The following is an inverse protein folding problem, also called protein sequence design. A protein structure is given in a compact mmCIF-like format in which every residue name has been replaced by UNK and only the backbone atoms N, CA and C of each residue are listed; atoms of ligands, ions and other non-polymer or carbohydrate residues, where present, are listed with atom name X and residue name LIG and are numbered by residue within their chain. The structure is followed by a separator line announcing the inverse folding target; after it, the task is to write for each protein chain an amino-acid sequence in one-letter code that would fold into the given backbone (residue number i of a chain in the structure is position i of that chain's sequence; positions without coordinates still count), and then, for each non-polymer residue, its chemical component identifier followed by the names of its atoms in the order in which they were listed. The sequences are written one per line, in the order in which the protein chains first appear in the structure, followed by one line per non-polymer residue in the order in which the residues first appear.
data_IF_351597837888
#
_entry.id   IF_351597837888
#
_cell.length_a   1.000
_cell.length_b   1.000
_cell.length_c   1.000
_cell.angle_alpha   90.00
_cell.angle_beta   90.00
_cell.angle_gamma   90.00
#
_symmetry.space_group_name_H-M   'P 1'
#
loop_
_entity.id
_entity.type
_entity.pdbx_description
1 polymer ?
#
# COMPACT_ATOMS: atom_id res chain seq x y z
N UNK A 1 -40.42 -13.55 -21.89
CA UNK A 1 -39.01 -12.88 -21.76
C UNK A 1 -38.88 -12.49 -23.48
N UNK A 2 -38.64 -11.45 -23.80
CA UNK A 2 -38.14 -11.21 -25.23
C UNK A 2 -37.24 -11.20 -25.67
N UNK A 3 -36.97 -11.27 -27.27
CA UNK A 3 -35.49 -11.77 -27.65
C UNK A 3 -34.69 -10.28 -27.11
N UNK A 4 -35.26 -8.74 -27.26
CA UNK A 4 -34.44 -7.74 -26.34
C UNK A 4 -33.89 -7.99 -25.22
N UNK A 5 -34.84 -8.31 -24.47
CA UNK A 5 -34.45 -8.61 -23.07
C UNK A 5 -33.22 -9.37 -22.95
N UNK A 6 -33.65 -10.48 -23.43
CA UNK A 6 -32.50 -11.76 -23.05
C UNK A 6 -30.78 -11.08 -23.44
N UNK A 7 -30.68 -10.58 -25.13
CA UNK A 7 -29.62 -9.73 -25.36
C UNK A 7 -29.19 -8.97 -24.56
N UNK A 8 -30.02 -8.15 -23.89
CA UNK A 8 -29.53 -6.89 -22.91
C UNK A 8 -28.60 -7.87 -21.48
N UNK A 9 -29.78 -8.43 -21.33
CA UNK A 9 -28.97 -9.11 -19.78
C UNK A 9 -27.77 -10.29 -20.17
N UNK A 10 -27.68 -10.77 -21.59
CA UNK A 10 -26.38 -11.33 -21.53
C UNK A 10 -25.07 -10.65 -21.78
N UNK A 11 -25.58 -9.27 -22.49
CA UNK A 11 -24.13 -8.14 -22.70
C UNK A 11 -24.29 -7.77 -21.45
N UNK A 12 -24.98 -7.17 -20.73
CA UNK A 12 -24.63 -6.88 -19.26
C UNK A 12 -24.04 -7.89 -18.35
N UNK A 13 -24.17 -9.04 -18.21
CA UNK A 13 -23.54 -10.67 -17.47
C UNK A 13 -22.01 -10.86 -18.26
N UNK A 14 -21.74 -11.05 -19.09
CA UNK A 14 -20.53 -11.23 -19.81
C UNK A 14 -19.69 -9.71 -19.74
N UNK A 15 -20.20 -8.75 -19.37
CA UNK A 15 -19.13 -7.34 -19.31
C UNK A 15 -18.89 -6.95 -17.71
N UNK A 16 -19.70 -7.08 -16.85
CA UNK A 16 -20.10 -6.67 -15.40
C UNK A 16 -19.45 -7.88 -14.93
N UNK A 17 -19.71 -9.01 -15.02
CA UNK A 17 -19.14 -9.92 -13.79
C UNK A 17 -17.84 -10.09 -13.95
N UNK A 18 -16.55 -9.98 -15.43
CA UNK A 18 -15.22 -9.93 -15.29
C UNK A 18 -15.01 -8.52 -15.21
N UNK A 19 -15.43 -7.50 -14.58
CA UNK A 19 -15.05 -6.27 -14.42
C UNK A 19 -14.96 -6.35 -13.09
N UNK A 20 -16.15 -7.01 -12.59
CA UNK A 20 -16.47 -6.80 -10.75
C UNK A 20 -15.56 -8.01 -10.16
N UNK A 21 -14.79 -8.81 -11.24
CA UNK A 21 -14.00 -10.24 -10.34
C UNK A 21 -12.49 -9.14 -10.42
N UNK A 22 -12.27 -8.72 -11.55
CA UNK A 22 -10.99 -8.30 -11.70
C UNK A 22 -10.62 -6.92 -10.79
N UNK A 23 -11.41 -6.01 -10.29
CA UNK A 23 -11.63 -5.16 -9.41
C UNK A 23 -11.70 -5.54 -8.21
N UNK A 24 -12.18 -6.49 -7.78
CA UNK A 24 -11.83 -7.23 -6.51
C UNK A 24 -11.05 -7.69 -5.91
N UNK A 25 -10.03 -8.66 -7.20
CA UNK A 25 -8.86 -9.14 -7.68
C UNK A 25 -7.88 -8.24 -7.17
N UNK A 26 -8.10 -6.85 -7.96
CA UNK A 26 -6.74 -5.79 -7.76
C UNK A 26 -7.52 -5.42 -6.59
N UNK A 27 -8.20 -4.73 -5.86
CA UNK A 27 -8.48 -4.29 -4.36
C UNK A 27 -8.03 -5.41 -3.72
N UNK A 28 -8.01 -6.43 -3.45
CA UNK A 28 -7.41 -7.66 -2.56
C UNK A 28 -5.77 -7.30 -2.56
N UNK A 29 -5.43 -7.59 -3.75
CA UNK A 29 -4.21 -7.44 -4.32
C UNK A 29 -3.07 -6.25 -3.60
N UNK A 30 -3.79 -5.15 -4.26
CA UNK A 30 -3.01 -4.00 -3.70
C UNK A 30 -3.45 -3.47 -2.03
N UNK A 31 -4.05 -4.44 -1.06
CA UNK A 31 -4.45 -4.03 0.19
C UNK A 31 -3.11 -5.32 0.59
N UNK A 32 -2.73 -6.60 0.12
CA UNK A 32 -1.88 -7.57 0.73
C UNK A 32 -0.46 -6.84 0.25
N UNK A 33 -0.28 -6.32 -1.26
CA UNK A 33 0.75 -5.78 -1.36
C UNK A 33 1.40 -4.55 -0.72
N UNK A 34 0.73 -3.77 -0.48
CA UNK A 34 0.88 -2.59 0.08
C UNK A 34 0.83 -2.87 2.17
N UNK A 35 0.00 -4.01 2.47
CA UNK A 35 0.40 -4.06 3.53
C UNK A 35 1.77 -4.77 3.73
N UNK A 36 2.33 -5.52 3.24
CA UNK A 36 3.79 -6.20 3.08
C UNK A 36 5.07 -5.29 3.00
N UNK A 37 4.56 -4.29 2.32
CA UNK A 37 5.53 -3.43 1.96
C UNK A 37 5.58 -2.37 3.01
N UNK A 38 4.86 -2.37 3.25
CA UNK A 38 4.53 -0.92 4.86
C UNK A 38 5.49 -1.91 5.70
N UNK A 39 5.00 -2.90 6.04
CA UNK A 39 5.86 -3.94 7.27
C UNK A 39 6.90 -4.08 6.65
N UNK A 40 7.76 -4.60 5.82
CA UNK A 40 8.92 -4.92 5.86
C UNK A 40 9.87 -3.38 5.69
N UNK A 41 9.22 -2.22 4.93
CA UNK A 41 10.04 -0.95 4.91
C UNK A 41 10.08 -0.83 6.31
N UNK A 42 8.74 -1.05 7.02
CA UNK A 42 8.96 -0.39 8.75
C UNK A 42 10.10 -1.21 9.24
N UNK A 43 10.04 -2.47 9.10
CA UNK A 43 11.52 -3.18 9.32
C UNK A 43 12.53 -3.40 8.87
N UNK A 44 13.04 -2.44 8.08
CA UNK A 44 14.45 -2.17 7.10
C UNK A 44 14.93 -1.30 7.67
N UNK A 45 13.84 -0.08 7.70
CA UNK A 45 14.15 1.61 8.63
C UNK A 45 14.07 0.90 10.11
N UNK A 46 13.74 0.13 10.95
CA UNK A 46 14.09 0.07 12.20
C UNK A 46 15.66 -0.92 12.20
N UNK A 47 15.71 -2.02 11.71
CA UNK A 47 17.00 -2.46 11.51
C UNK A 47 18.30 -1.67 11.39
N UNK A 48 18.12 -0.24 9.94
CA UNK A 48 18.90 0.54 9.62
C UNK A 48 19.39 1.43 10.89
N UNK A 49 18.20 2.36 11.77
CA UNK A 49 17.98 2.98 12.71
C UNK A 49 18.72 2.47 13.59
N UNK A 50 18.66 0.60 14.19
CA UNK A 50 19.78 -0.15 15.17
C UNK A 50 21.25 0.21 15.07
N UNK A 51 21.25 -0.38 13.22
CA UNK A 51 22.44 -0.54 13.24
C UNK A 51 23.60 1.03 12.86
N UNK A 52 23.20 1.96 12.26
CA UNK A 52 23.63 3.42 12.47
C UNK A 52 23.80 3.94 14.31
N UNK A 53 22.43 3.92 15.10
CA UNK A 53 22.88 3.71 16.62
C UNK A 53 24.27 3.16 17.05
N UNK A 54 24.53 1.65 16.80
CA UNK A 54 25.49 0.85 16.76
C UNK A 54 26.91 1.11 16.84
N UNK A 55 26.61 1.59 15.37
CA UNK A 55 27.56 1.82 14.96
C UNK A 55 28.80 3.47 14.64
N UNK A 56 27.10 4.29 15.21
CA UNK A 56 27.73 5.62 16.25
C UNK A 56 28.53 5.70 16.81
N UNK A 57 27.95 4.96 18.08
CA UNK A 57 28.39 4.13 19.28
C UNK A 57 30.00 3.47 19.22
N UNK A 58 30.35 2.81 18.51
CA UNK A 58 31.63 2.07 18.52
C UNK A 58 32.34 3.32 17.69
N UNK A 59 32.21 3.87 16.82
CA UNK A 59 32.79 4.95 16.54
C UNK A 59 33.29 5.76 17.11
N UNK A 60 32.10 6.66 17.87
CA UNK A 60 32.36 7.38 19.24
C UNK A 60 33.55 6.69 20.23
N UNK A 61 33.43 5.04 20.77
CA UNK A 61 34.26 4.63 21.35
C UNK A 61 36.00 4.14 21.04
N UNK A 62 35.74 4.24 19.48
CA UNK A 62 37.21 4.09 19.39
C UNK A 62 37.93 5.29 19.36
N UNK A 63 37.19 6.91 18.99
CA UNK A 63 37.67 7.81 19.05
C UNK A 63 37.98 8.77 20.25
N UNK A 64 36.99 7.93 21.04
CA UNK A 64 37.38 8.47 22.67
C UNK A 64 38.61 7.51 23.43
N UNK A 65 38.49 6.09 22.96
CA UNK A 65 39.43 5.35 24.13
C UNK A 65 41.03 5.54 23.27
N UNK A 66 41.18 5.92 21.81
CA UNK A 66 42.33 6.73 21.33
C UNK A 66 42.66 7.86 21.66
N UNK A 67 41.57 8.90 22.22
CA UNK A 67 41.63 10.24 22.82
C UNK A 67 42.50 10.21 24.23
N UNK A 68 41.69 9.22 24.96
CA UNK A 68 42.12 8.66 26.25
C UNK A 68 43.52 7.98 26.91
N UNK A 69 43.97 7.46 25.51
CA UNK A 69 45.04 6.69 25.99
C UNK A 69 46.23 7.63 25.50
N UNK A 70 46.08 8.47 24.62
CA UNK A 70 47.20 9.10 24.02
C UNK A 70 47.34 10.37 25.30
N UNK A 71 46.41 10.86 25.94
CA UNK A 71 46.32 11.68 27.19
C UNK A 71 46.87 11.29 28.04
N UNK A 72 46.38 10.33 28.72
CA UNK A 72 47.07 9.48 29.78
C UNK A 72 48.59 8.24 29.86
N UNK A 73 49.05 8.88 28.55
CA UNK A 73 50.71 7.86 28.23
C UNK A 73 51.70 9.61 28.20
N UNK A 74 50.96 11.07 27.83
CA UNK A 74 51.44 12.27 28.02
C UNK A 74 51.65 12.91 29.41
N UNK A 75 50.54 12.61 29.88
CA UNK A 75 50.40 13.35 31.24
C UNK A 75 50.21 12.58 32.83
N UNK A 76 50.94 12.23 33.74
CA UNK A 76 51.26 11.39 35.00
C UNK A 76 50.26 11.59 35.39
N UNK A 77 49.59 12.94 35.64
CA UNK A 77 48.67 13.58 36.42
C UNK A 77 47.24 13.90 35.66
N UNK A 78 47.03 12.98 34.59
CA UNK A 78 46.10 12.89 34.01
C UNK A 78 44.49 12.48 35.15
N UNK A 79 43.58 13.09 35.18
CA UNK A 79 42.83 13.37 36.10
C UNK A 79 41.17 12.95 34.62
N UNK A 80 40.61 12.30 35.12
CA UNK A 80 39.24 11.36 34.00
C UNK A 80 38.04 12.87 34.20
N UNK A 81 38.24 13.18 35.69
CA UNK A 81 37.46 14.54 35.66
C UNK A 81 37.65 15.87 34.79
N UNK A 82 38.97 16.23 34.12
CA UNK A 82 39.16 17.14 33.59
C UNK A 82 38.71 17.29 32.14
N UNK A 83 38.45 15.91 31.58
CA UNK A 83 38.13 15.56 30.15
C UNK A 83 36.49 16.17 30.19
N UNK A 84 36.02 16.56 31.37
CA UNK A 84 34.69 16.75 30.85
C UNK A 84 34.73 18.38 30.70
N UNK A 85 35.86 19.04 30.78
CA UNK A 85 36.00 20.49 30.10
C UNK A 85 37.34 20.66 29.32
N UNK A 86 37.54 19.72 28.47
CA UNK A 86 38.41 19.27 27.57
C UNK A 86 37.23 19.40 25.94
N UNK A 87 37.51 20.34 25.08
CA UNK A 87 36.66 20.48 24.00
C UNK A 87 36.56 19.93 23.05
N UNK A 88 37.95 18.86 22.79
CA UNK A 88 38.29 17.57 22.00
C UNK A 88 37.63 16.67 22.50
N UNK A 89 37.51 16.44 23.74
CA UNK A 89 36.61 14.98 24.08
C UNK A 89 35.47 15.17 24.63
N UNK A 90 34.94 16.33 24.55
CA UNK A 90 33.49 16.81 24.34
C UNK A 90 32.86 16.65 23.23
N UNK A 91 33.32 17.39 21.93
CA UNK A 91 32.84 17.44 20.50
C UNK A 91 32.85 15.57 20.18
N UNK A 92 33.80 14.95 20.49
CA UNK A 92 33.87 13.50 19.93
C UNK A 92 32.84 12.61 20.92
N UNK A 93 32.95 12.82 22.27
CA UNK A 93 31.73 11.96 23.15
C UNK A 93 30.00 12.38 23.09
N UNK A 94 29.36 13.95 22.62
CA UNK A 94 28.79 14.29 22.10
C UNK A 94 28.09 14.77 21.20
N UNK A 95 28.18 14.07 20.31
CA UNK A 95 27.08 13.41 18.67
C UNK A 95 26.01 13.72 18.82
N UNK A 96 24.98 14.11 17.89
CA UNK A 96 23.87 14.35 17.40
C UNK A 96 23.53 13.49 15.96
N UNK A 97 22.47 12.73 15.56
CA UNK A 97 22.23 12.32 14.62
C UNK A 97 21.22 11.72 14.78
N UNK A 98 20.75 12.10 13.11
CA UNK A 98 19.26 12.04 12.43
C UNK A 98 18.30 13.41 13.69
N UNK A 99 17.14 13.38 13.98
CA UNK A 99 15.91 14.25 14.80
C UNK A 99 16.52 14.30 15.79
N UNK A 100 16.36 12.83 16.10
CA UNK A 100 16.64 12.04 17.63
C UNK A 100 17.49 12.29 18.79
N UNK A 101 18.22 11.51 17.46
CA UNK A 101 19.44 10.55 17.96
C UNK A 101 20.48 11.67 18.72
N UNK A 102 20.97 10.67 19.97
CA UNK A 102 22.15 11.71 20.77
C UNK A 102 22.80 11.15 21.33
N UNK A 103 24.76 11.49 21.56
CA UNK A 103 25.40 9.88 22.33
C UNK A 103 25.09 11.13 23.60
N UNK A 104 25.70 10.54 24.97
CA UNK A 104 25.69 11.08 25.92
C UNK A 104 26.73 10.08 26.75
N UNK A 105 27.50 10.45 27.03
CA UNK A 105 28.92 10.17 28.08
C UNK A 105 28.30 9.93 29.81
N UNK A 106 28.35 8.23 30.55
CA UNK A 106 27.81 7.91 31.84
C UNK A 106 29.20 7.88 32.59
N UNK A 107 29.24 8.39 33.64
CA UNK A 107 30.65 7.62 34.55
C UNK A 107 29.75 6.55 35.70
N UNK A 108 30.24 5.87 35.48
CA UNK A 108 29.88 4.85 36.55
C UNK A 108 30.84 4.59 37.80
N UNK A 109 30.55 5.29 38.99
CA UNK A 109 31.46 5.03 40.75
C UNK A 109 30.65 4.14 41.28
N UNK A 110 31.01 3.20 41.16
CA UNK A 110 30.99 1.96 42.37
C UNK A 110 29.01 1.48 41.55
N UNK A 111 28.54 1.23 42.19
CA UNK A 111 26.97 0.91 41.40
C UNK A 111 26.34 2.14 40.87
N UNK A 112 27.11 3.42 41.29
CA UNK A 112 25.95 4.78 40.58
C UNK A 112 26.63 4.74 39.26
N UNK A 113 25.40 5.47 38.21
CA UNK A 113 25.61 6.11 37.16
C UNK A 113 24.99 7.10 37.14
N UNK A 114 26.18 8.53 36.94
CA UNK A 114 25.76 9.51 36.58
C UNK A 114 26.19 10.10 35.47
N UNK A 115 25.30 11.17 34.45
CA UNK A 115 25.64 11.62 33.44
C UNK A 115 26.99 12.51 33.28
N UNK A 116 28.64 12.15 32.94
CA UNK A 116 29.24 12.71 32.74
C UNK A 116 29.63 14.03 31.68
N UNK A 117 28.67 13.43 30.46
CA UNK A 117 28.35 15.06 29.44
C UNK A 117 27.27 14.49 28.91
N UNK A 118 26.41 15.77 28.05
CA UNK A 118 25.21 15.19 28.22
C UNK A 118 24.55 16.49 27.22
N UNK A 119 24.22 16.17 26.31
CA UNK A 119 23.74 17.50 24.92
C UNK A 119 22.79 19.07 25.58
N UNK A 120 21.86 18.27 26.53
CA UNK A 120 21.36 19.22 27.93
C UNK A 120 22.53 19.22 28.99
N UNK A 121 22.95 20.62 29.34
CA UNK A 121 23.90 20.76 30.36
C UNK A 121 23.33 20.69 31.79
N UNK A 122 22.14 20.54 31.95
CA UNK A 122 21.22 20.74 33.22
C UNK A 122 21.32 18.90 34.00
N UNK A 123 21.47 18.25 33.16
CA UNK A 123 21.80 16.57 32.95
C UNK A 123 23.27 16.23 33.76
N UNK A 124 24.28 17.15 32.96
CA UNK A 124 25.03 16.68 33.87
C UNK A 124 25.51 16.45 35.17
N UNK A 125 26.15 15.76 35.68
CA UNK A 125 26.04 15.53 37.23
C UNK A 125 24.56 14.79 37.95
N UNK A 126 23.51 14.58 37.11
CA UNK A 126 22.55 13.93 37.62
C UNK A 126 22.95 12.47 37.47
N UNK A 127 22.42 11.93 38.95
CA UNK A 127 22.57 10.62 39.12
C UNK A 127 21.00 9.43 38.15
N UNK A 128 21.25 8.38 37.31
CA UNK A 128 20.28 7.89 37.07
C UNK A 128 20.15 6.44 37.39
N UNK A 129 21.10 6.26 38.37
CA UNK A 129 20.58 4.53 38.96
C UNK A 129 18.90 4.53 39.58
N UNK A 130 18.49 5.10 39.94
CA UNK A 130 17.22 5.19 40.25
C UNK A 130 16.59 4.60 38.95
N UNK A 131 16.48 5.84 37.85
CA UNK A 131 15.79 5.39 36.62
C UNK A 131 16.22 3.98 36.00
N UNK A 132 17.16 3.80 35.85
CA UNK A 132 18.12 2.38 35.57
C UNK A 132 17.29 1.28 36.31
N UNK A 133 17.20 1.38 38.17
CA UNK A 133 16.77 0.22 38.86
C UNK A 133 14.89 0.42 38.06
N UNK A 134 14.28 2.08 38.06
CA UNK A 134 13.01 1.30 38.01
C UNK A 134 12.44 0.79 36.51
N UNK A 135 13.44 0.61 35.50
CA UNK A 135 13.06 0.23 34.45
C UNK A 135 13.57 -1.23 34.01
N UNK A 136 12.85 -2.34 33.98
CA UNK A 136 13.35 -3.58 33.77
C UNK A 136 13.90 -3.52 32.21
N UNK A 137 13.42 -3.46 31.90
CA UNK A 137 14.21 -3.29 29.69
C UNK A 137 15.58 -2.91 29.91
N UNK A 138 15.50 -1.48 30.31
CA UNK A 138 16.68 -0.43 31.09
C UNK A 138 17.89 -1.06 31.48
N UNK A 139 17.14 -1.80 33.03
CA UNK A 139 18.32 -2.06 34.12
C UNK A 139 19.26 -3.85 32.93
N UNK A 140 18.42 -4.30 32.36
CA UNK A 140 18.67 -5.27 31.73
C UNK A 140 19.85 -5.13 30.33
N UNK A 141 19.86 -4.38 29.99
CA UNK A 141 20.60 -3.40 29.30
C UNK A 141 22.04 -2.75 29.89
N UNK A 142 22.11 -1.79 30.59
CA UNK A 142 22.92 -1.96 31.57
C UNK A 142 24.07 -3.17 32.36
N UNK A 143 23.22 -3.85 32.93
CA UNK A 143 23.70 -5.18 33.03
C UNK A 143 24.38 -6.29 32.02
N UNK A 144 24.29 -5.97 31.22
CA UNK A 144 24.47 -6.81 30.05
C UNK A 144 25.85 -5.68 29.72
N UNK A 145 25.70 -4.61 29.39
CA UNK A 145 26.83 -3.88 29.05
C UNK A 145 27.95 -3.38 29.62
N UNK A 146 27.62 -3.86 31.16
CA UNK A 146 28.48 -4.03 32.00
C UNK A 146 29.58 -5.13 31.69
N UNK A 147 28.69 -6.39 31.71
CA UNK A 147 29.24 -7.69 31.93
C UNK A 147 29.84 -7.85 30.34
N UNK A 148 29.28 -7.30 29.25
CA UNK A 148 30.37 -7.84 27.89
C UNK A 148 30.70 -6.52 27.45
N UNK A 149 31.03 -5.17 28.04
CA UNK A 149 31.06 -3.72 27.45
C UNK A 149 30.81 -3.58 26.29
N UNK A 150 29.54 -3.56 25.95
CA UNK A 150 28.43 -3.36 24.49
C UNK A 150 27.12 -3.94 24.90
N UNK A 151 26.40 -3.40 24.68
CA UNK A 151 24.54 -3.83 24.85
C UNK A 151 23.85 -2.90 24.12
N UNK A 152 23.06 -3.14 23.76
CA UNK A 152 22.01 -2.77 22.96
C UNK A 152 20.56 -3.35 23.04
N UNK A 153 19.67 -2.47 22.92
CA UNK A 153 18.13 -2.20 23.44
C UNK A 153 17.22 -1.54 23.13
N UNK A 154 15.80 -1.90 23.37
CA UNK A 154 14.51 -0.97 23.47
C UNK A 154 14.33 -0.91 25.03
N UNK A 155 14.12 0.28 25.59
CA UNK A 155 13.42 0.92 26.46
C UNK A 155 12.60 1.91 26.72
N UNK A 156 11.46 2.04 27.42
CA UNK A 156 10.61 2.98 27.16
C UNK A 156 11.02 3.95 28.90
N UNK A 157 11.56 5.50 28.63
CA UNK A 157 11.67 5.96 29.74
C UNK A 157 10.85 7.44 29.63
N UNK A 158 9.90 7.57 30.40
CA UNK A 158 8.82 8.81 30.47
C UNK A 158 7.84 8.55 28.94
N UNK A 159 7.17 7.55 29.34
CA UNK A 159 6.51 7.60 27.91
C UNK A 159 7.00 7.36 26.79
N UNK A 160 8.31 7.55 26.68
CA UNK A 160 9.07 7.70 25.29
C UNK A 160 9.89 6.23 24.85
N UNK A 161 9.43 5.74 23.57
CA UNK A 161 9.95 4.69 23.80
C UNK A 161 11.61 5.04 22.38
N UNK A 162 12.01 4.37 22.97
CA UNK A 162 14.03 4.31 22.03
C UNK A 162 14.68 3.40 22.28
N UNK A 163 15.54 3.44 21.27
CA UNK A 163 16.70 2.25 21.04
C UNK A 163 17.82 3.43 21.43
N UNK A 164 18.67 2.29 22.43
CA UNK A 164 19.64 2.81 23.23
C UNK A 164 20.82 1.31 23.27
N UNK A 165 21.93 2.45 22.78
CA UNK A 165 23.17 1.49 22.71
C UNK A 165 23.80 1.87 23.81
N UNK A 166 24.52 1.13 24.62
CA UNK A 166 25.55 1.60 26.23
C UNK A 166 27.15 0.49 25.33
N UNK A 167 28.04 1.37 25.75
CA UNK A 167 29.17 0.46 25.11
C UNK A 167 30.24 1.64 26.00
N UNK A 168 31.10 0.60 27.27
CA UNK A 168 32.21 1.10 27.83
C UNK A 168 33.09 1.77 27.24
N UNK A 169 34.08 2.56 27.75
CA UNK A 169 35.43 3.31 27.56
C UNK A 169 36.29 2.31 27.81
N UNK A 170 37.07 1.54 27.39
CA UNK A 170 38.09 0.32 28.05
C UNK A 170 39.16 1.26 28.50
N UNK A 171 39.37 0.94 29.78
CA UNK A 171 40.38 1.61 30.88
C UNK A 171 40.39 2.77 31.60
N UNK A 172 38.69 2.75 31.39
CA UNK A 172 37.84 4.33 32.05
C UNK A 172 37.04 4.07 32.80
N UNK A 173 35.94 4.47 33.79
CA UNK A 173 35.07 4.23 34.43
C UNK A 173 34.14 4.85 33.61
N UNK A 174 33.93 5.29 32.01
CA UNK A 174 33.17 5.82 31.79
C UNK A 174 32.69 5.55 30.45
N UNK A 175 31.26 5.46 30.28
CA UNK A 175 30.39 4.54 29.09
C UNK A 175 29.73 5.39 28.21
N UNK A 176 29.76 4.75 27.03
CA UNK A 176 28.88 5.93 25.96
C UNK A 176 27.30 5.48 26.01
N UNK A 177 26.55 6.21 26.42
CA UNK A 177 24.80 5.77 25.84
C UNK A 177 24.47 6.64 24.55
N UNK A 178 24.01 6.00 23.93
CA UNK A 178 23.69 6.61 22.55
C UNK A 178 22.03 6.43 22.94
N UNK A 179 21.52 7.50 22.31
CA UNK A 179 20.03 6.97 22.11
C UNK A 179 19.01 7.75 20.96
N UNK A 180 18.75 6.77 20.48
CA UNK A 180 17.35 7.70 19.16
C UNK A 180 16.53 7.31 19.59
N UNK A 181 14.70 8.03 19.23
CA UNK A 181 13.51 7.99 19.31
C UNK A 181 12.74 6.93 18.25
N UNK A 182 11.92 6.26 18.92
CA UNK A 182 11.12 5.49 17.99
C UNK A 182 10.19 6.18 16.94
N UNK A 183 10.06 7.02 17.02
CA UNK A 183 8.98 8.49 16.93
C UNK A 183 9.87 9.08 15.14
N UNK A 184 11.01 8.56 15.37
CA UNK A 184 12.02 8.96 13.92
C UNK A 184 11.59 8.13 12.82
N UNK A 185 11.10 6.80 13.26
CA UNK A 185 10.98 5.95 12.21
C UNK A 185 9.59 5.86 11.73
N UNK A 186 8.62 6.18 12.93
CA UNK A 186 7.03 5.94 12.70
C UNK A 186 7.05 7.71 11.46
N UNK A 187 7.69 8.34 11.47
CA UNK A 187 7.19 9.35 10.46
C UNK A 187 7.09 8.67 9.13
N UNK A 188 9.02 8.84 8.84
CA UNK A 188 8.72 8.28 7.36
C UNK A 188 7.77 6.94 7.27
N UNK A 189 7.65 6.04 7.88
CA UNK A 189 6.04 4.80 8.09
C UNK A 189 5.30 5.44 7.73
N UNK A 190 4.42 6.47 8.07
CA UNK A 190 3.39 6.79 8.14
C UNK A 190 3.24 7.90 6.54
N UNK A 191 4.44 8.93 6.15
CA UNK A 191 4.25 8.99 5.20
C UNK A 191 4.05 8.03 3.76
N UNK A 192 4.85 6.98 3.83
CA UNK A 192 5.28 5.76 3.11
C UNK A 192 3.39 5.38 2.96
N UNK A 193 2.90 5.50 4.29
CA UNK A 193 1.00 4.78 4.76
C UNK A 193 0.32 5.61 3.70
N UNK A 194 0.75 6.88 3.66
CA UNK A 194 -0.19 7.82 2.99
C UNK A 194 0.05 7.73 1.59
N UNK A 195 1.21 7.61 1.14
CA UNK A 195 1.08 7.36 -0.17
C UNK A 195 0.39 6.21 -0.52
N UNK A 196 0.45 4.83 0.16
CA UNK A 196 -0.10 3.55 -0.67
C UNK A 196 -1.95 3.43 -0.61
N UNK A 197 -1.93 4.76 0.34
CA UNK A 197 -3.68 5.06 0.52
C UNK A 197 -3.93 5.90 -0.49
N UNK A 198 -3.18 7.18 -0.51
CA UNK A 198 -3.86 7.33 -2.07
C UNK A 198 -3.68 6.94 -3.05
N UNK A 199 -2.48 6.32 -3.42
CA UNK A 199 -2.35 5.02 -4.72
C UNK A 199 -3.60 4.21 -4.69
N UNK A 200 -4.54 3.72 -3.45
CA UNK A 200 -5.31 3.22 -3.65
C UNK A 200 -6.49 3.50 -3.76
N UNK A 201 -6.79 4.77 -3.14
CA UNK A 201 -7.99 5.81 -3.76
C UNK A 201 -7.71 5.63 -5.20
N UNK A 202 -6.68 6.57 -6.01
CA UNK A 202 -6.94 6.94 -7.21
C UNK A 202 -6.97 5.39 -8.12
N UNK A 203 -6.50 4.10 -7.73
CA UNK A 203 -7.16 2.99 -8.57
C UNK A 203 -8.32 2.68 -7.92
N UNK A 204 -9.07 3.18 -6.90
CA UNK A 204 -10.33 2.88 -6.88
C UNK A 204 -11.12 4.22 -8.27
N UNK A 205 -10.90 5.21 -7.78
CA UNK A 205 -11.32 6.06 -9.06
C UNK A 205 -11.26 5.86 -10.58
N UNK A 206 -9.82 5.10 -10.68
CA UNK A 206 -10.09 4.79 -11.70
C UNK A 206 -10.78 3.61 -12.56
N UNK A 207 -10.86 2.86 -11.36
CA UNK A 207 -11.78 1.32 -11.26
C UNK A 207 -13.21 2.31 -11.73
N UNK A 208 -13.62 2.82 -10.64
CA UNK A 208 -15.01 3.54 -10.96
C UNK A 208 -15.55 4.11 -12.01
N UNK A 209 -14.57 5.02 -12.67
CA UNK A 209 -14.74 5.72 -13.63
C UNK A 209 -14.72 4.72 -14.86
N UNK A 210 -13.89 3.72 -15.44
CA UNK A 210 -13.62 3.00 -15.96
C UNK A 210 -14.60 1.82 -16.09
N UNK A 211 -15.28 1.47 -15.47
CA UNK A 211 -16.43 0.71 -15.04
C UNK A 211 -17.56 1.46 -15.46
N UNK A 212 -17.54 2.95 -14.82
CA UNK A 212 -19.17 3.45 -15.59
C UNK A 212 -18.73 4.00 -17.05
N UNK A 213 -17.73 4.03 -17.57
CA UNK A 213 -17.59 4.40 -19.21
C UNK A 213 -17.98 3.10 -19.88
N UNK A 214 -17.77 1.36 -19.22
CA UNK A 214 -17.60 0.39 -19.85
C UNK A 214 -18.70 -0.05 -19.44
N UNK A 215 -19.51 0.25 -18.57
CA UNK A 215 -21.42 -0.04 -18.55
C UNK A 215 -21.73 0.91 -19.31
N UNK A 216 -21.59 2.27 -19.64
CA UNK A 216 -22.71 3.18 -20.61
C UNK A 216 -22.18 2.48 -21.73
N UNK A 217 -21.00 2.31 -22.54
CA UNK A 217 -20.62 1.34 -23.28
C UNK A 217 -21.57 0.02 -24.14
N UNK A 218 -21.48 -0.45 -23.44
CA UNK A 218 -22.17 -2.03 -23.16
C UNK A 218 -23.82 -1.62 -23.40
N UNK A 219 -24.29 -0.98 -22.31
CA UNK A 219 -25.26 -0.27 -22.57
C UNK A 219 -26.13 0.17 -23.94
N UNK A 220 -25.18 1.02 -24.79
CA UNK A 220 -25.10 1.82 -26.01
C UNK A 220 -25.61 0.61 -26.78
N UNK A 221 -24.62 -0.45 -26.63
CA UNK A 221 -23.99 -1.76 -27.70
C UNK A 221 -25.67 -2.33 -27.64
N UNK A 222 -26.08 -2.56 -26.68
CA UNK A 222 -27.03 -3.47 -26.21
C UNK A 222 -28.17 -2.49 -26.66
N UNK A 223 -28.31 -1.45 -27.08
CA UNK A 223 -29.70 -0.72 -27.32
C UNK A 223 -29.44 -0.46 -28.66
N UNK A 224 -28.29 -0.50 -29.33
CA UNK A 224 -27.83 -0.43 -30.77
C UNK A 224 -28.20 -1.72 -31.66
N UNK A 225 -28.16 -3.05 -30.94
CA UNK A 225 -28.49 -4.43 -31.11
C UNK A 225 -30.18 -4.58 -31.16
N UNK A 226 -30.94 -4.11 -30.43
CA UNK A 226 -32.37 -4.35 -29.86
C UNK A 226 -32.77 -3.70 -31.16
N UNK A 227 -32.51 -2.50 -31.55
CA UNK A 227 -32.90 -1.67 -32.56
C UNK A 227 -32.85 -2.12 -33.85
N UNK A 228 -31.40 -2.86 -34.11
CA UNK A 228 -31.12 -3.04 -35.52
C UNK A 228 -31.33 -4.52 -35.97
N UNK A 229 -31.30 -5.43 -34.50
CA UNK A 229 -31.67 -6.89 -35.26
C UNK A 229 -32.79 -7.26 -34.46
N UNK A 230 -32.82 -6.99 -33.02
CA UNK A 230 -34.59 -7.56 -32.48
C UNK A 230 -35.57 -7.09 -32.77
N UNK A 231 -35.51 -5.60 -32.89
CA UNK A 231 -36.91 -5.59 -33.60
C UNK A 231 -36.88 -5.74 -35.02
N UNK A 232 -36.46 -6.24 -35.98
CA UNK A 232 -36.63 -6.22 -37.39
C UNK A 232 -36.88 -7.43 -37.35
N UNK A 233 -36.41 -8.42 -36.52
CA UNK A 233 -36.90 -9.93 -36.32
C UNK A 233 -38.22 -9.62 -35.78
N UNK A 234 -38.51 -9.16 -34.75
CA UNK A 234 -39.96 -9.58 -34.09
C UNK A 234 -40.73 -9.25 -35.29
N UNK A 235 -40.85 -8.31 -35.92
CA UNK A 235 -41.60 -7.55 -36.96
C UNK A 235 -42.30 -8.51 -37.72
N UNK A 236 -40.86 -9.18 -38.42
CA UNK A 236 -40.62 -10.27 -39.46
C UNK A 236 -41.49 -11.31 -39.04
N UNK A 237 -41.25 -11.53 -37.54
CA UNK A 237 -41.87 -12.81 -37.14
C UNK A 237 -43.28 -12.59 -37.01
N UNK A 238 -43.91 -11.33 -36.50
CA UNK A 238 -45.30 -10.80 -36.43
C UNK A 238 -45.86 -10.78 -38.15
N UNK A 239 -45.43 -10.72 -39.12
CA UNK A 239 -45.62 -10.47 -40.44
C UNK A 239 -46.02 -11.64 -41.16
N UNK A 240 -45.06 -12.56 -40.83
CA UNK A 240 -45.07 -14.57 -41.07
C UNK A 240 -46.20 -14.80 -40.79
N UNK A 241 -46.67 -14.44 -39.14
CA UNK A 241 -47.63 -14.88 -38.35
C UNK A 241 -49.05 -14.59 -39.25
N UNK A 242 -48.74 -13.56 -39.44
CA UNK A 242 -50.38 -13.01 -40.25
C UNK A 242 -50.31 -13.69 -42.04
N UNK A 243 -49.00 -13.64 -42.50
CA UNK A 243 -49.25 -14.21 -43.96
C UNK A 243 -49.61 -15.68 -43.51
N UNK A 244 -49.54 -16.71 -42.10
CA UNK A 244 -49.81 -18.01 -42.34
C UNK A 244 -51.44 -18.11 -42.00
N UNK A 245 -52.12 -17.48 -41.38
CA UNK A 245 -53.41 -16.66 -40.81
C UNK A 245 -54.46 -16.35 -42.46
N UNK A 246 -53.19 -16.31 -43.47
CA UNK A 246 -54.28 -16.30 -44.95
C UNK A 246 -54.24 -14.67 -45.15
N UNK A 247 -53.76 -13.70 -44.14
CA UNK A 247 -53.53 -12.45 -44.54
C UNK A 247 -52.30 -11.72 -45.41
N UNK A 248 -52.32 -12.33 -47.45
CA UNK A 248 -51.52 -12.65 -47.88
C UNK A 248 -50.98 -11.00 -48.09
N UNK A 249 -51.75 -9.83 -47.91
CA UNK A 249 -51.62 -8.72 -48.07
C UNK A 249 -50.90 -7.52 -47.30
N UNK A 250 -50.33 -8.26 -45.78
CA UNK A 250 -49.60 -7.35 -45.33
C UNK A 250 -48.76 -7.06 -45.57
N UNK A 251 -48.05 -5.47 -45.19
CA UNK A 251 -46.62 -4.79 -45.73
C UNK A 251 -45.77 -5.45 -45.32
N UNK A 252 -44.27 -5.69 -45.74
CA UNK A 252 -43.37 -6.10 -45.15
C UNK A 252 -42.08 -4.91 -45.58
N UNK A 253 -42.48 -4.12 -44.47
CA UNK A 253 -41.72 -2.34 -44.49
C UNK A 253 -40.30 -2.72 -44.25
N UNK A 254 -39.24 -3.51 -44.67
CA UNK A 254 -37.72 -3.63 -44.30
C UNK A 254 -36.94 -3.28 -45.59
N UNK A 255 -36.21 -1.84 -45.26
CA UNK A 255 -35.53 -1.77 -46.36
C UNK A 255 -33.44 -1.72 -45.92
N UNK A 256 -33.73 -2.80 -44.86
CA UNK A 256 -32.06 -3.32 -44.99
C UNK A 256 -31.49 -3.80 -45.99
N UNK A 257 -29.93 -3.41 -45.96
CA UNK A 257 -29.22 -3.85 -47.29
C UNK A 257 -28.46 -5.26 -46.19
N UNK A 258 -28.09 -5.87 -45.03
CA UNK A 258 -28.00 -6.93 -44.34
C UNK A 258 -28.64 -8.00 -44.35
N UNK A 259 -27.98 -9.14 -43.51
CA UNK A 259 -29.15 -10.00 -43.76
C UNK A 259 -30.56 -9.95 -43.32
N UNK A 260 -31.04 -8.87 -42.24
CA UNK A 260 -32.13 -8.68 -42.32
C UNK A 260 -33.40 -8.36 -43.35
N UNK A 261 -32.56 -7.78 -44.44
CA UNK A 261 -33.02 -7.71 -45.32
C UNK A 261 -33.18 -8.47 -46.28
N UNK A 262 -32.75 -9.73 -46.82
CA UNK A 262 -31.94 -10.84 -47.23
C UNK A 262 -33.42 -11.52 -46.59
N UNK A 263 -33.15 -11.77 -45.35
CA UNK A 263 -34.74 -12.17 -44.81
C UNK A 263 -35.83 -11.44 -45.66
N UNK A 264 -36.59 -10.19 -45.25
CA UNK A 264 -37.57 -9.52 -45.52
C UNK A 264 -37.57 -9.78 -47.33
N UNK A 265 -36.89 -9.85 -47.82
CA UNK A 265 -36.67 -10.04 -49.31
C UNK A 265 -37.25 -11.75 -49.94
N UNK A 266 -36.69 -12.65 -48.87
CA UNK A 266 -36.83 -13.55 -48.98
C UNK A 266 -38.24 -14.47 -48.44
N UNK A 267 -38.84 -13.55 -47.33
CA UNK A 267 -40.27 -13.67 -47.04
C UNK A 267 -41.29 -13.17 -48.17
N UNK A 268 -40.77 -11.63 -48.47
CA UNK A 268 -41.50 -11.07 -49.49
C UNK A 268 -42.09 -12.29 -50.83
N UNK A 269 -40.74 -13.18 -51.87
CA UNK A 269 -41.17 -13.97 -52.55
C UNK A 269 -42.01 -15.00 -51.91
N UNK A 270 -42.13 -15.56 -50.51
CA UNK A 270 -42.93 -16.45 -49.88
C UNK A 270 -44.12 -16.34 -50.34
N UNK A 271 -44.48 -14.59 -49.56
CA UNK A 271 -45.59 -14.17 -49.68
C UNK A 271 -46.48 -14.18 -51.13
N UNK A 272 -45.34 -13.92 -52.03
CA UNK A 272 -46.36 -13.79 -53.48
C UNK A 272 -46.77 -14.83 -53.98
N UNK A 273 -45.60 -15.79 -53.38
CA UNK A 273 -45.96 -17.26 -54.42
C UNK A 273 -47.31 -17.82 -53.39
N UNK A 274 -47.60 -17.97 -52.06
CA UNK A 274 -48.72 -18.17 -51.41
C UNK A 274 -50.00 -17.52 -52.30
N UNK A 275 -49.74 -16.12 -52.30
CA UNK A 275 -51.18 -15.27 -52.65
C UNK A 275 -50.93 -16.01 -54.31
N UNK A 276 -50.38 -16.53 -55.58
CA UNK A 276 -50.60 -17.14 -56.79
C UNK A 276 -51.14 -18.43 -56.50
N UNK A 277 -50.40 -19.30 -55.66
CA UNK A 277 -50.70 -20.42 -55.51
C UNK A 277 -52.77 -20.93 -54.99
N UNK A 278 -53.05 -19.93 -53.80
CA UNK A 278 -54.56 -19.46 -53.48
C UNK A 278 -55.24 -19.27 -54.62
N UNK A 279 -54.85 -17.87 -55.35
CA UNK A 279 -55.33 -17.63 -56.75
C UNK A 279 -55.77 -18.99 -57.55
N UNK A 280 -54.76 -19.72 -58.27
CA UNK A 280 -54.93 -20.70 -58.87
C UNK A 280 -55.71 -21.57 -58.40
N UNK A 281 -55.79 -22.17 -57.24
CA UNK A 281 -56.66 -23.02 -56.09
C UNK A 281 -58.30 -22.71 -56.91
N UNK A 282 -58.42 -21.39 -56.47
CA UNK A 282 -59.58 -20.54 -56.42
C UNK A 282 -60.32 -20.74 -57.57
N UNK A 283 -59.46 -20.16 -58.56
CA UNK A 283 -59.82 -20.45 -60.48
C UNK A 283 -60.73 -21.66 -60.24
N UNK A 284 -59.64 -22.58 -60.25
CA UNK A 284 -59.93 -24.15 -60.56
C UNK A 284 -61.32 -24.90 -59.84
N UNK A 285 -61.48 -23.95 -58.50
CA UNK A 285 -63.29 -24.14 -57.94
C UNK A 285 -64.06 -23.80 -58.59
N UNK A 286 -63.71 -22.51 -59.51
CA UNK A 286 -65.25 -21.38 -60.53
C UNK A 286 -65.20 -22.70 -61.39
N UNK A 287 -64.01 -23.45 -61.86
CA UNK A 287 -64.19 -24.18 -62.67
C UNK A 287 -65.38 -25.29 -62.83
N UNK A 288 -65.59 -25.75 -61.72
CA UNK A 288 -66.22 -26.73 -61.56
C UNK A 288 -67.34 -26.68 -60.94
#
# INVERSE_FOLDING_TARGET
MSIRWKLILTFLLVSILPLVLAGGSGYLHINQVSSLALKESARSLEIAYKQLAEQKTLDIKKALEYFVSNKMIRDDNFHIEDLQFDPAFTSLGIQTFGKTGYSCILEKKKDKFSYFLHPNPKMIGRDITSLIARNIKFKRLFLRAVAKGFASGIAEISSVKSFYVLSNIEGTSLYILTKVSYSEIEGPIQALKKRFNEEKETFLMQYYVGGLTTGALVLLIALWFSIRLARPITYLTEVAERISLGELEAPIDITSTDEIGDLADALRRMQVSLRKAIQRLQRRSQRR
#
